data_IF_682136348059
#
_entry.id   IF_682136348059
#
_cell.length_a   1.000
_cell.length_b   1.000
_cell.length_c   1.000
_cell.angle_alpha   90.00
_cell.angle_beta   90.00
_cell.angle_gamma   90.00
#
_symmetry.space_group_name_H-M   'P 1'
#
loop_
_entity.id
_entity.type
_entity.pdbx_description
1 polymer ?
#
# COMPACT_ATOMS: atom_id res chain seq x y z
N UNK A 1 -46.13 -1.79 44.85
CA UNK A 1 -44.63 -1.13 43.67
C UNK A 1 -44.89 -2.15 42.45
N UNK A 2 -44.95 -3.00 42.34
CA UNK A 2 -45.43 -3.99 41.05
C UNK A 2 -46.72 -3.00 39.80
N UNK A 3 -47.54 -2.65 40.21
CA UNK A 3 -48.30 -1.58 39.93
C UNK A 3 -47.61 -0.09 39.42
N UNK A 4 -47.06 0.38 39.97
CA UNK A 4 -46.67 1.46 40.30
C UNK A 4 -45.62 1.36 38.96
N UNK A 5 -45.03 0.73 38.63
CA UNK A 5 -43.83 -0.09 37.89
C UNK A 5 -44.21 -0.25 36.41
N UNK A 6 -45.26 -0.95 36.41
CA UNK A 6 -46.71 -0.58 34.89
C UNK A 6 -47.37 0.32 34.62
N UNK A 7 -47.50 1.30 35.56
CA UNK A 7 -48.31 2.35 35.28
C UNK A 7 -47.41 3.39 34.84
N UNK A 8 -46.25 3.49 35.50
CA UNK A 8 -44.63 4.95 35.53
C UNK A 8 -43.56 4.39 33.84
N UNK A 9 -43.59 3.24 34.20
CA UNK A 9 -42.47 2.54 33.00
C UNK A 9 -42.71 3.10 31.64
N UNK A 10 -43.89 3.49 31.08
CA UNK A 10 -43.70 4.11 29.79
C UNK A 10 -43.65 5.36 29.61
N UNK A 11 -43.65 6.01 30.55
CA UNK A 11 -43.56 7.18 30.65
C UNK A 11 -42.34 7.71 30.90
N UNK A 12 -41.42 7.10 32.02
CA UNK A 12 -40.42 7.15 32.04
C UNK A 12 -39.61 6.81 31.10
N UNK A 13 -39.91 5.63 30.28
CA UNK A 13 -38.98 5.53 29.06
C UNK A 13 -39.35 6.43 27.73
N UNK A 14 -40.84 6.88 27.82
CA UNK A 14 -40.87 8.33 27.07
C UNK A 14 -39.79 9.65 27.42
N UNK A 15 -39.57 10.32 28.19
CA UNK A 15 -39.26 11.06 28.43
C UNK A 15 -37.45 10.38 28.98
N UNK A 16 -37.19 9.77 29.30
CA UNK A 16 -35.62 9.13 29.03
C UNK A 16 -35.76 9.35 27.54
N UNK A 17 -35.77 8.88 27.10
CA UNK A 17 -35.79 8.58 25.22
C UNK A 17 -36.03 10.09 24.69
N UNK A 18 -36.87 10.78 25.15
CA UNK A 18 -37.04 12.52 24.65
C UNK A 18 -36.02 13.23 24.76
N UNK A 19 -34.99 13.15 26.25
CA UNK A 19 -33.80 13.61 26.78
C UNK A 19 -32.40 12.93 26.16
N UNK A 20 -32.83 11.94 25.85
CA UNK A 20 -31.26 11.45 24.82
C UNK A 20 -31.61 11.49 23.56
N UNK A 21 -32.84 11.95 22.71
CA UNK A 21 -32.97 12.34 21.07
C UNK A 21 -32.67 13.57 21.63
N UNK A 22 -33.15 14.71 22.05
CA UNK A 22 -32.59 16.18 21.85
C UNK A 22 -30.94 16.54 22.07
N UNK A 23 -30.82 15.73 23.18
CA UNK A 23 -29.00 15.71 23.51
C UNK A 23 -28.42 15.21 22.26
N UNK A 24 -28.62 14.13 21.78
CA UNK A 24 -28.02 13.62 20.51
C UNK A 24 -28.52 13.98 19.13
N UNK A 25 -29.44 14.97 18.97
CA UNK A 25 -29.96 15.47 17.71
C UNK A 25 -29.22 16.95 17.82
N UNK A 26 -28.83 17.37 18.73
CA UNK A 26 -28.59 18.53 18.96
C UNK A 26 -26.72 18.59 18.80
N UNK A 27 -26.35 17.11 19.20
CA UNK A 27 -25.22 17.23 18.92
C UNK A 27 -24.75 16.86 17.36
N UNK A 28 -25.63 16.41 16.64
CA UNK A 28 -25.49 15.95 15.57
C UNK A 28 -25.43 17.24 14.55
N UNK A 29 -26.38 18.04 15.02
CA UNK A 29 -26.75 19.16 13.95
C UNK A 29 -25.27 20.59 14.38
N UNK A 30 -24.87 20.65 15.36
CA UNK A 30 -24.19 21.62 15.58
C UNK A 30 -22.64 21.37 15.61
N UNK A 31 -21.91 19.86 16.19
CA UNK A 31 -21.06 19.39 15.87
C UNK A 31 -20.40 19.57 14.18
N UNK A 32 -19.44 20.13 13.87
CA UNK A 32 -18.78 20.23 12.74
C UNK A 32 -18.69 18.96 12.04
N UNK A 33 -18.78 18.50 10.23
CA UNK A 33 -19.23 17.76 9.96
C UNK A 33 -18.33 16.51 9.92
N UNK A 34 -16.83 16.38 9.94
CA UNK A 34 -15.85 15.97 9.97
C UNK A 34 -15.74 14.85 11.22
N UNK A 35 -16.57 15.67 12.46
CA UNK A 35 -16.26 14.69 14.02
C UNK A 35 -18.08 14.14 13.97
N UNK A 36 -18.69 14.39 13.51
CA UNK A 36 -20.38 13.52 13.12
C UNK A 36 -19.85 12.23 12.75
N UNK A 37 -19.91 10.98 13.40
CA UNK A 37 -20.25 9.87 12.76
C UNK A 37 -21.41 9.77 12.17
N UNK A 38 -22.25 9.84 11.02
CA UNK A 38 -23.31 9.91 10.76
C UNK A 38 -23.83 8.12 10.27
N UNK A 39 -23.35 7.12 10.60
CA UNK A 39 -23.52 5.44 10.78
C UNK A 39 -23.96 5.54 11.92
N UNK A 40 -23.12 5.99 13.10
CA UNK A 40 -23.78 6.13 14.49
C UNK A 40 -24.97 7.03 14.70
N UNK A 41 -24.99 7.53 14.06
CA UNK A 41 -26.30 8.54 14.44
C UNK A 41 -27.32 8.29 13.46
N UNK A 42 -27.18 7.73 12.47
CA UNK A 42 -28.68 6.89 11.95
C UNK A 42 -29.12 5.53 12.24
N UNK A 43 -27.91 4.65 12.91
CA UNK A 43 -28.17 3.78 13.76
C UNK A 43 -28.69 4.17 15.08
N UNK A 44 -28.44 5.15 15.62
CA UNK A 44 -29.07 5.38 16.55
C UNK A 44 -30.66 6.17 16.53
N UNK A 45 -31.12 6.68 15.54
CA UNK A 45 -31.95 7.25 15.36
C UNK A 45 -32.86 6.39 15.16
N UNK A 46 -32.64 5.09 14.24
CA UNK A 46 -33.50 3.99 14.15
C UNK A 46 -33.25 3.49 15.61
N UNK A 47 -32.79 3.00 16.33
CA UNK A 47 -33.44 2.31 17.72
C UNK A 47 -34.23 3.76 18.74
N UNK A 48 -34.36 4.75 18.68
CA UNK A 48 -34.78 5.85 19.42
C UNK A 48 -36.47 5.40 18.70
N UNK A 49 -36.47 5.62 17.41
CA UNK A 49 -38.24 5.25 16.62
C UNK A 49 -38.11 4.11 16.60
N UNK A 50 -37.68 3.30 16.75
CA UNK A 50 -38.02 1.36 17.20
C UNK A 50 -38.97 1.21 18.76
N UNK A 51 -37.91 2.61 19.63
CA UNK A 51 -38.03 2.55 20.90
C UNK A 51 -39.52 3.30 21.18
N UNK A 52 -39.73 4.55 20.13
CA UNK A 52 -40.71 5.10 20.62
C UNK A 52 -41.94 4.44 19.78
N UNK A 53 -41.94 4.17 18.94
CA UNK A 53 -42.95 3.19 18.16
C UNK A 53 -44.14 2.04 19.02
N UNK A 54 -42.74 1.38 20.19
CA UNK A 54 -43.44 0.60 21.40
C UNK A 54 -44.21 0.97 22.33
N UNK A 55 -43.64 2.19 22.35
CA UNK A 55 -44.44 3.09 23.55
C UNK A 55 -45.52 3.71 23.50
N UNK A 56 -45.16 4.12 22.30
CA UNK A 56 -46.68 4.41 21.52
C UNK A 56 -47.61 3.41 21.30
N UNK A 57 -47.57 2.13 21.65
CA UNK A 57 -48.52 1.13 20.99
C UNK A 57 -48.96 1.08 22.42
N UNK A 58 -47.80 1.24 23.63
CA UNK A 58 -48.57 0.93 25.07
C UNK A 58 -49.50 2.25 25.42
N UNK A 59 -49.02 3.07 25.05
CA UNK A 59 -49.90 4.35 25.65
C UNK A 59 -51.48 4.84 25.03
N UNK A 60 -51.52 4.33 23.55
CA UNK A 60 -52.62 4.35 22.72
C UNK A 60 -53.74 3.08 23.56
N UNK A 61 -53.21 2.12 24.03
CA UNK A 61 -53.71 1.21 24.66
C UNK A 61 -54.70 1.35 26.04
N UNK A 62 -53.84 2.50 26.41
CA UNK A 62 -54.26 3.10 28.02
C UNK A 62 -55.61 4.37 27.50
N UNK A 63 -55.81 4.90 26.68
CA UNK A 63 -57.11 5.59 26.11
C UNK A 63 -56.50 7.17 26.82
N UNK A 64 -57.86 7.71 27.24
CA UNK A 64 -57.80 9.13 26.94
C UNK A 64 -57.23 9.18 28.94
N UNK A 65 -56.58 8.92 29.31
CA UNK A 65 -55.90 9.20 30.51
C UNK A 65 -54.79 9.15 30.30
N UNK A 66 -53.87 9.25 28.81
CA UNK A 66 -52.81 9.74 28.54
C UNK A 66 -52.66 10.47 27.19
N UNK A 67 -53.56 10.97 26.65
CA UNK A 67 -53.58 11.41 25.80
C UNK A 67 -52.53 12.46 25.40
N UNK A 68 -51.97 13.78 26.32
CA UNK A 68 -51.16 14.50 26.24
C UNK A 68 -49.75 13.76 26.09
N UNK A 69 -49.41 12.51 26.48
CA UNK A 69 -48.14 11.67 26.68
C UNK A 69 -48.01 10.95 25.36
N UNK A 70 -48.85 10.57 24.68
CA UNK A 70 -49.65 9.95 23.62
C UNK A 70 -48.99 10.70 22.32
N UNK A 71 -50.01 12.08 22.39
CA UNK A 71 -49.07 12.52 21.52
C UNK A 71 -47.93 13.67 21.45
N UNK A 72 -47.36 13.65 22.61
CA UNK A 72 -45.83 13.68 22.30
C UNK A 72 -45.04 12.88 22.17
N UNK A 73 -45.23 11.57 22.14
CA UNK A 73 -44.68 10.67 21.49
C UNK A 73 -44.57 10.50 20.17
N UNK A 74 -45.62 11.01 19.81
CA UNK A 74 -46.33 10.61 18.51
C UNK A 74 -45.22 11.78 17.54
N UNK A 75 -45.35 12.84 18.16
CA UNK A 75 -44.58 14.10 17.41
C UNK A 75 -43.03 13.37 17.86
N UNK A 76 -42.68 12.96 19.14
CA UNK A 76 -40.95 12.70 18.76
C UNK A 76 -40.87 11.86 17.45
N UNK A 77 -42.02 10.32 17.39
CA UNK A 77 -41.70 9.52 16.46
C UNK A 77 -41.60 10.06 15.09
N UNK A 78 -42.53 11.38 14.75
CA UNK A 78 -42.16 11.84 13.36
C UNK A 78 -41.24 12.80 13.12
N UNK A 79 -40.47 13.10 14.35
CA UNK A 79 -39.38 14.23 14.47
C UNK A 79 -38.16 12.79 13.92
N UNK A 80 -38.67 11.52 14.72
CA UNK A 80 -37.01 10.67 14.55
C UNK A 80 -37.39 10.28 12.99
N UNK A 81 -38.40 9.79 12.40
CA UNK A 81 -38.69 9.71 11.34
C UNK A 81 -38.53 10.66 10.30
N UNK A 82 -38.80 11.83 10.64
CA UNK A 82 -38.32 13.06 9.24
C UNK A 82 -36.53 13.14 9.33
N UNK A 83 -36.00 13.20 10.52
CA UNK A 83 -34.60 13.04 10.52
C UNK A 83 -34.22 11.44 10.06
N UNK A 84 -34.98 10.19 9.33
CA UNK A 84 -34.05 9.03 9.09
C UNK A 84 -34.33 9.24 7.71
N UNK A 85 -35.30 9.98 7.18
CA UNK A 85 -35.66 9.71 5.91
C UNK A 85 -34.97 11.03 4.87
N UNK A 86 -34.91 12.49 5.91
CA UNK A 86 -34.06 13.38 5.14
C UNK A 86 -33.01 13.92 5.55
N UNK A 87 -32.43 13.35 6.89
CA UNK A 87 -30.92 14.20 7.64
C UNK A 87 -29.96 13.25 7.25
N UNK A 88 -30.44 11.93 7.60
CA UNK A 88 -29.31 10.58 7.71
C UNK A 88 -29.35 10.73 6.22
N UNK A 89 -29.55 10.50 5.04
CA UNK A 89 -29.15 10.49 4.37
C UNK A 89 -28.44 11.55 3.81
N UNK A 90 -28.21 12.51 3.71
CA UNK A 90 -27.40 13.91 3.92
C UNK A 90 -26.08 13.38 4.32
N UNK A 91 -26.83 13.59 5.88
CA UNK A 91 -25.28 12.89 6.48
C UNK A 91 -24.32 11.75 6.74
N UNK A 92 -24.65 10.92 5.80
CA UNK A 92 -24.25 9.83 5.60
C UNK A 92 -23.36 10.39 4.42
N UNK A 93 -23.53 11.37 3.34
CA UNK A 93 -22.41 11.76 2.32
C UNK A 93 -21.87 12.62 2.74
N UNK A 94 -22.10 13.59 3.53
CA UNK A 94 -21.07 14.56 3.79
C UNK A 94 -20.54 14.64 4.94
N UNK A 95 -21.12 13.83 6.14
CA UNK A 95 -19.88 13.50 7.04
C UNK A 95 -18.74 13.16 6.92
N UNK A 96 -18.83 11.84 5.90
CA UNK A 96 -17.70 11.34 5.27
C UNK A 96 -16.62 11.85 5.19
N UNK A 97 -15.25 11.28 5.52
CA UNK A 97 -14.20 12.04 5.40
C UNK A 97 -13.64 11.89 3.76
N UNK A 98 -13.18 13.15 3.50
CA UNK A 98 -12.66 13.27 1.71
C UNK A 98 -13.41 14.58 0.76
N UNK A 99 -14.23 15.14 1.97
CA UNK A 99 -14.76 16.23 1.04
C UNK A 99 -13.63 17.57 0.92
N UNK A 100 -13.17 18.11 0.05
CA UNK A 100 -12.37 18.59 -0.53
C UNK A 100 -13.28 19.68 -1.28
N UNK A 101 -12.55 20.78 -1.66
CA UNK A 101 -13.15 22.03 -2.17
C UNK A 101 -14.03 21.92 -3.31
N UNK A 102 -13.16 21.29 -4.05
CA UNK A 102 -13.41 21.12 -5.52
C UNK A 102 -14.87 19.96 -5.65
N UNK A 103 -14.92 19.24 -4.75
CA UNK A 103 -16.35 18.49 -4.35
C UNK A 103 -17.35 19.37 -3.62
N UNK A 104 -17.01 20.52 -3.00
CA UNK A 104 -18.28 21.34 -2.90
C UNK A 104 -18.40 22.60 -3.65
N UNK A 105 -17.21 22.72 -4.56
CA UNK A 105 -17.55 23.62 -5.87
C UNK A 105 -18.55 22.54 -6.83
N UNK A 106 -18.23 21.49 -7.00
CA UNK A 106 -18.98 20.72 -8.16
C UNK A 106 -20.94 21.04 -7.09
N UNK A 107 -20.52 20.18 -5.77
CA UNK A 107 -21.97 20.30 -5.60
C UNK A 107 -23.05 21.93 -5.37
N UNK A 108 -22.41 22.82 -5.25
CA UNK A 108 -22.56 24.40 -6.06
C UNK A 108 -22.69 24.53 -7.01
N UNK A 109 -22.44 24.03 -8.26
CA UNK A 109 -22.58 24.24 -9.43
C UNK A 109 -23.39 23.22 -9.81
N UNK A 110 -24.10 22.09 -9.48
CA UNK A 110 -25.03 21.22 -9.79
C UNK A 110 -26.30 21.61 -8.81
N UNK A 111 -26.38 22.34 -7.66
CA UNK A 111 -27.47 22.10 -6.47
C UNK A 111 -27.97 23.70 -7.03
N UNK A 112 -27.07 24.74 -7.68
CA UNK A 112 -27.27 26.39 -8.04
C UNK A 112 -27.58 26.63 -6.12
N UNK A 113 -27.16 26.26 -5.12
CA UNK A 113 -26.94 26.54 -3.75
C UNK A 113 -25.71 27.64 -3.65
N UNK A 114 -26.12 28.87 -2.99
CA UNK A 114 -24.74 29.69 -2.53
C UNK A 114 -24.49 29.42 -1.50
N UNK A 115 -23.44 29.23 -0.54
CA UNK A 115 -23.07 29.10 0.76
C UNK A 115 -21.69 28.73 1.27
N UNK A 116 -20.80 28.87 1.98
CA UNK A 116 -19.87 29.66 2.92
C UNK A 116 -19.37 27.61 3.24
N UNK A 117 -18.17 27.46 2.72
CA UNK A 117 -17.64 25.84 3.28
C UNK A 117 -16.68 26.45 4.10
N UNK A 118 -16.83 26.26 5.60
CA UNK A 118 -15.63 26.24 6.05
C UNK A 118 -15.49 25.12 7.44
N UNK A 119 -14.25 25.26 8.23
CA UNK A 119 -13.51 24.02 8.68
C UNK A 119 -15.16 23.82 9.73
N UNK A 120 -15.99 24.39 10.53
CA UNK A 120 -16.67 24.53 11.39
C UNK A 120 -17.99 24.41 10.53
N UNK A 121 -18.63 24.06 9.63
CA UNK A 121 -19.46 24.04 8.66
C UNK A 121 -19.91 22.70 10.05
N UNK A 122 -21.31 22.54 9.64
CA UNK A 122 -22.20 21.68 10.28
C UNK A 122 -23.70 21.38 9.71
N UNK A 123 -24.00 20.33 10.50
CA UNK A 123 -25.76 19.71 9.76
C UNK A 123 -26.51 20.92 9.67
N UNK A 124 -26.89 21.56 10.85
CA UNK A 124 -27.65 22.72 11.00
C UNK A 124 -27.66 23.60 9.70
N UNK A 125 -26.29 24.51 9.53
CA UNK A 125 -26.41 25.05 8.45
C UNK A 125 -26.73 24.62 7.31
N UNK A 126 -26.31 23.24 6.63
CA UNK A 126 -26.55 22.48 5.54
C UNK A 126 -27.97 22.53 5.35
N UNK A 127 -28.73 22.23 6.47
CA UNK A 127 -30.29 21.70 6.61
C UNK A 127 -31.18 23.05 6.15
N UNK A 128 -30.32 23.94 6.85
CA UNK A 128 -31.15 25.74 6.18
C UNK A 128 -30.61 26.24 5.19
N UNK A 129 -30.18 25.86 4.09
CA UNK A 129 -29.89 25.86 2.82
C UNK A 129 -30.97 25.47 2.33
N UNK A 130 -30.99 24.04 2.69
CA UNK A 130 -31.78 23.05 2.05
C UNK A 130 -31.23 21.82 0.98
N UNK A 131 -29.90 21.66 1.56
CA UNK A 131 -29.66 20.52 0.94
C UNK A 131 -30.14 19.20 0.50
N UNK A 132 -30.42 18.95 2.03
CA UNK A 132 -31.58 17.84 1.63
C UNK A 132 -32.19 17.43 0.78
N UNK A 133 -32.69 18.09 0.16
CA UNK A 133 -33.64 18.22 -0.88
C UNK A 133 -32.68 17.67 -2.18
N UNK A 134 -31.83 17.53 -2.38
CA UNK A 134 -30.74 17.38 -3.02
C UNK A 134 -29.66 16.35 -3.16
N UNK A 135 -29.84 15.71 -2.32
CA UNK A 135 -29.66 14.58 -1.91
C UNK A 135 -29.02 13.26 -3.09
N UNK A 136 -29.96 13.35 -3.76
CA UNK A 136 -29.75 11.99 -5.24
C UNK A 136 -29.22 12.89 -6.13
N UNK A 137 -28.81 14.21 -6.35
CA UNK A 137 -27.95 14.96 -7.26
C UNK A 137 -26.53 15.00 -6.84
N UNK A 138 -26.39 14.48 -5.53
CA UNK A 138 -24.79 15.15 -4.71
C UNK A 138 -24.27 14.09 -4.35
N UNK A 139 -24.74 12.74 -4.47
CA UNK A 139 -24.47 11.35 -3.94
C UNK A 139 -23.32 11.30 -5.00
N UNK A 140 -22.80 11.48 -6.05
CA UNK A 140 -22.26 10.83 -7.28
C UNK A 140 -20.77 11.36 -6.31
N UNK A 141 -21.08 12.72 -6.27
CA UNK A 141 -20.30 13.66 -5.90
C UNK A 141 -19.54 13.82 -4.62
N UNK A 142 -20.16 12.94 -3.37
CA UNK A 142 -20.10 13.15 -2.22
C UNK A 142 -19.27 11.49 -2.33
N UNK A 143 -19.63 10.40 -3.30
CA UNK A 143 -19.62 9.19 -3.25
C UNK A 143 -17.85 8.83 -3.97
N UNK A 144 -17.40 9.84 -5.18
CA UNK A 144 -16.48 10.26 -5.46
C UNK A 144 -15.64 10.90 -4.44
N UNK A 145 -15.80 11.81 -3.80
CA UNK A 145 -15.04 12.17 -2.32
C UNK A 145 -14.19 11.24 -1.71
N UNK A 146 -14.96 10.13 -0.90
CA UNK A 146 -15.13 8.97 0.13
C UNK A 146 -14.22 8.09 -0.82
N UNK A 147 -14.19 7.71 -2.27
CA UNK A 147 -13.73 6.89 -2.83
C UNK A 147 -12.21 7.08 -3.38
N UNK A 148 -11.91 8.81 -3.38
CA UNK A 148 -10.69 9.51 -3.77
C UNK A 148 -10.09 9.59 -2.51
N UNK A 149 -10.58 9.80 -1.39
CA UNK A 149 -10.08 9.87 -0.04
C UNK A 149 -9.33 8.57 0.21
N UNK A 150 -10.19 7.13 0.35
CA UNK A 150 -9.51 5.94 0.41
C UNK A 150 -8.29 5.59 -0.14
N UNK A 151 -8.54 6.05 -1.26
CA UNK A 151 -7.35 5.51 -2.74
C UNK A 151 -6.31 6.39 -2.34
N UNK A 152 -6.62 7.91 -1.67
CA UNK A 152 -5.22 8.70 -1.44
C UNK A 152 -4.28 8.52 0.07
N UNK A 153 -5.34 7.74 1.13
CA UNK A 153 -4.88 6.99 2.05
C UNK A 153 -4.03 5.32 1.90
N UNK A 154 -5.02 4.89 1.16
CA UNK A 154 -4.09 3.58 0.42
C UNK A 154 -2.54 3.89 -0.07
N UNK A 155 -2.49 4.88 -1.12
CA UNK A 155 -1.75 5.60 -1.34
C UNK A 155 -0.57 5.82 -0.55
N UNK A 156 -0.86 6.84 0.55
CA UNK A 156 0.09 7.15 1.29
C UNK A 156 0.49 6.10 2.53
N UNK A 157 -0.23 5.28 2.55
CA UNK A 157 0.54 4.09 3.55
C UNK A 157 1.30 2.89 2.82
N UNK A 158 0.85 3.14 1.32
CA UNK A 158 2.05 1.97 0.67
C UNK A 158 3.36 2.97 0.31
N UNK A 159 3.57 3.91 0.52
CA UNK A 159 4.64 4.99 0.61
C UNK A 159 5.54 4.98 1.99
N UNK A 160 4.59 5.20 2.82
CA UNK A 160 5.05 4.56 4.28
C UNK A 160 5.37 3.48 4.54
N UNK A 161 4.89 2.55 4.14
CA UNK A 161 5.61 1.39 4.22
C UNK A 161 7.19 0.97 3.55
N UNK A 162 7.15 1.34 3.26
CA UNK A 162 9.05 1.68 2.93
C UNK A 162 9.93 2.62 3.61
N UNK A 163 9.08 3.29 4.53
CA UNK A 163 10.27 4.28 5.46
C UNK A 163 11.56 3.54 5.97
N UNK A 164 11.09 2.15 6.66
CA UNK A 164 12.13 1.85 7.48
C UNK A 164 12.74 0.44 6.85
N UNK A 165 12.71 0.15 4.99
CA UNK A 165 13.00 -1.13 4.52
C UNK A 165 14.66 -0.95 4.23
N UNK A 166 15.04 -1.38 4.41
CA UNK A 166 16.71 -1.37 4.05
C UNK A 166 16.91 -2.99 2.99
N UNK A 167 17.90 -2.55 2.34
CA UNK A 167 18.89 -3.59 1.45
C UNK A 167 19.90 -4.22 2.69
N UNK A 168 19.45 -5.50 3.12
CA UNK A 168 20.60 -6.30 3.79
C UNK A 168 22.27 -6.52 2.68
N UNK A 169 23.07 -6.16 3.81
CA UNK A 169 24.63 -6.35 2.93
C UNK A 169 25.08 -7.55 3.88
N UNK A 170 26.06 -8.52 3.27
CA UNK A 170 26.58 -9.05 3.51
C UNK A 170 28.59 -9.27 3.32
N UNK A 171 29.43 -9.44 4.26
CA UNK A 171 30.35 -9.19 3.63
C UNK A 171 30.66 -10.85 3.04
N UNK A 172 31.38 -10.71 2.24
CA UNK A 172 31.67 -12.14 1.37
C UNK A 172 33.07 -11.84 0.70
N UNK A 173 34.12 -12.56 0.82
CA UNK A 173 35.43 -12.81 0.55
C UNK A 173 36.15 -11.07 0.37
N UNK A 174 36.02 -10.68 -1.12
CA UNK A 174 36.74 -9.64 -1.21
C UNK A 174 36.12 -8.18 -1.57
N UNK A 175 34.86 -8.57 -1.09
CA UNK A 175 33.72 -8.00 -1.46
C UNK A 175 32.08 -7.81 -0.63
N UNK A 176 31.06 -7.51 -0.82
CA UNK A 176 29.83 -7.61 -0.43
C UNK A 176 28.85 -8.23 -1.23
N UNK A 177 27.37 -9.13 -0.65
CA UNK A 177 26.58 -9.34 -1.39
C UNK A 177 25.32 -8.64 -0.99
N UNK A 178 24.18 -8.62 -1.26
CA UNK A 178 22.97 -8.66 -1.08
C UNK A 178 22.55 -9.89 -0.25
N UNK A 179 21.51 -9.62 1.02
CA UNK A 179 20.97 -10.97 1.30
C UNK A 179 19.84 -10.48 2.54
N UNK A 180 19.16 -11.12 2.43
CA UNK A 180 17.53 -10.90 2.95
C UNK A 180 16.81 -10.09 2.25
N UNK A 181 16.79 -10.04 0.75
CA UNK A 181 15.92 -9.78 0.44
C UNK A 181 14.26 -9.79 0.06
N UNK A 182 14.06 -11.03 0.81
CA UNK A 182 12.47 -12.07 0.10
C UNK A 182 11.68 -10.92 0.57
N UNK A 183 11.33 -10.23 1.64
CA UNK A 183 10.80 -9.25 2.25
C UNK A 183 9.91 -8.32 1.20
N UNK A 184 11.35 -7.34 1.00
CA UNK A 184 11.36 -6.54 0.26
C UNK A 184 10.46 -6.83 -1.23
N UNK A 185 11.35 -8.41 -1.91
CA UNK A 185 10.62 -8.63 -3.03
C UNK A 185 9.52 -8.70 -2.61
N UNK A 186 8.77 -9.55 -1.67
CA UNK A 186 7.30 -9.53 -1.14
C UNK A 186 6.56 -8.48 -1.77
N UNK A 187 6.75 -7.47 -0.70
CA UNK A 187 6.41 -6.13 -0.52
C UNK A 187 6.12 -5.52 -1.76
N UNK A 188 7.16 -5.66 -2.66
CA UNK A 188 7.19 -4.94 -4.14
C UNK A 188 5.85 -5.21 -4.98
N UNK A 189 6.23 -7.02 -4.95
CA UNK A 189 5.22 -7.19 -6.26
C UNK A 189 3.57 -6.83 -5.66
N UNK A 190 2.96 -7.45 -4.56
CA UNK A 190 1.85 -6.38 -3.52
C UNK A 190 1.83 -5.10 -4.00
N UNK A 191 2.65 -4.66 -3.63
CA UNK A 191 2.88 -3.03 -4.20
C UNK A 191 2.42 -2.64 -5.21
N UNK A 192 3.42 -3.32 -6.84
CA UNK A 192 2.98 -3.24 -7.83
C UNK A 192 1.35 -3.53 -8.47
N UNK A 193 1.03 -4.74 -7.72
CA UNK A 193 -0.27 -5.32 -8.02
C UNK A 193 -1.40 -4.16 -7.54
N UNK A 194 -1.00 -3.51 -6.59
CA UNK A 194 -2.08 -2.59 -5.84
C UNK A 194 -1.71 -1.32 -6.61
N UNK A 195 -0.75 -0.87 -6.82
CA UNK A 195 -0.66 0.28 -7.53
C UNK A 195 -1.26 0.42 -9.26
N UNK A 196 -1.44 -0.35 -9.73
CA UNK A 196 -2.07 -1.24 -11.06
C UNK A 196 -3.54 -1.01 -11.12
N UNK A 197 -4.16 -1.71 -9.82
CA UNK A 197 -5.59 -1.21 -9.29
C UNK A 197 -5.97 0.22 -8.84
N UNK A 198 -4.91 0.80 -8.35
CA UNK A 198 -5.30 2.21 -8.33
C UNK A 198 -5.22 3.16 -9.68
N UNK A 199 -4.34 3.03 -10.72
CA UNK A 199 -4.41 3.42 -11.65
C UNK A 199 -5.72 3.31 -12.79
N UNK A 200 -6.13 1.59 -12.23
CA UNK A 200 -7.44 1.36 -12.97
C UNK A 200 -8.82 2.06 -12.59
N UNK A 201 -8.41 3.20 -11.45
CA UNK A 201 -9.56 3.45 -10.50
C UNK A 201 -10.23 4.16 -11.33
N UNK A 202 -11.52 4.80 -11.62
CA UNK A 202 -12.23 6.00 -12.25
C UNK A 202 -11.94 7.37 -11.43
N UNK A 203 -11.60 6.86 -9.92
CA UNK A 203 -11.26 8.04 -9.22
C UNK A 203 -9.75 8.32 -8.78
N UNK A 204 -8.60 7.79 -9.64
CA UNK A 204 -7.30 8.12 -9.74
C UNK A 204 -7.21 9.41 -10.23
N UNK A 205 -8.07 10.08 -10.91
CA UNK A 205 -7.73 11.39 -11.85
C UNK A 205 -6.92 12.20 -10.84
N UNK A 206 -7.50 12.81 -9.55
CA UNK A 206 -6.64 13.73 -8.54
C UNK A 206 -5.49 13.43 -8.33
N UNK A 207 -5.15 12.16 -8.38
CA UNK A 207 -3.34 11.35 -7.81
C UNK A 207 -2.74 11.01 -8.82
N UNK A 208 -3.54 11.05 -10.43
CA UNK A 208 -2.83 10.14 -11.34
C UNK A 208 -1.23 10.54 -10.92
N UNK A 209 -1.11 11.68 -11.22
CA UNK A 209 0.53 12.26 -11.22
C UNK A 209 1.49 11.31 -10.52
N UNK A 210 0.84 11.15 -9.32
CA UNK A 210 1.66 10.59 -8.23
C UNK A 210 1.53 9.05 -8.17
N UNK A 211 0.35 8.76 -8.82
CA UNK A 211 0.16 6.97 -8.72
C UNK A 211 1.20 7.22 -10.24
N UNK A 212 1.30 7.60 -11.21
CA UNK A 212 2.30 7.46 -12.25
C UNK A 212 3.87 7.02 -11.70
N UNK A 213 4.41 8.25 -10.72
CA UNK A 213 5.23 8.87 -10.05
C UNK A 213 5.49 7.39 -9.11
N UNK A 214 4.78 6.93 -8.48
CA UNK A 214 4.59 5.92 -7.50
C UNK A 214 5.15 4.29 -8.30
N UNK A 215 4.34 4.22 -9.42
CA UNK A 215 4.58 2.71 -10.56
C UNK A 215 5.83 3.03 -11.18
N UNK A 216 6.49 4.22 -11.96
CA UNK A 216 7.62 4.18 -11.99
C UNK A 216 8.60 3.94 -11.15
N UNK A 217 8.74 4.24 -9.62
CA UNK A 217 9.91 4.27 -8.57
C UNK A 217 9.52 2.22 -8.38
N UNK A 218 8.56 2.16 -8.19
CA UNK A 218 8.40 0.25 -7.85
C UNK A 218 8.61 -0.48 -9.19
N UNK A 219 8.52 0.14 -10.46
CA UNK A 219 9.13 -0.58 -11.84
C UNK A 219 10.75 -0.68 -11.73
N UNK A 220 11.01 0.87 -11.58
CA UNK A 220 12.39 0.66 -11.47
C UNK A 220 13.30 0.09 -10.30
N UNK A 221 12.81 -0.13 -9.12
CA UNK A 221 13.20 -1.01 -8.28
C UNK A 221 13.38 -2.15 -8.51
N UNK A 222 12.01 -2.99 -9.39
CA UNK A 222 12.15 -4.47 -9.99
C UNK A 222 13.24 -4.75 -10.61
N UNK A 223 13.46 -3.61 -11.79
CA UNK A 223 14.28 -4.14 -12.70
C UNK A 223 15.79 -3.82 -12.08
N UNK A 224 16.20 -2.78 -11.41
CA UNK A 224 17.33 -3.05 -9.98
C UNK A 224 17.60 -4.51 -9.52
N UNK A 225 16.43 -4.77 -9.01
CA UNK A 225 16.83 -6.03 -7.64
C UNK A 225 17.04 -7.19 -8.82
N UNK A 226 16.17 -7.51 -10.46
CA UNK A 226 16.31 -8.56 -10.91
C UNK A 226 18.03 -8.57 -11.65
N UNK A 227 17.82 -7.08 -12.14
CA UNK A 227 19.72 -7.02 -13.14
C UNK A 227 20.43 -7.60 -11.83
N UNK A 228 19.90 -6.74 -10.38
CA UNK A 228 21.65 -7.18 -9.56
C UNK A 228 21.75 -8.81 -8.86
N UNK A 229 20.88 -9.17 -8.86
CA UNK A 229 20.97 -10.52 -8.29
C UNK A 229 21.23 -11.53 -9.69
N UNK A 230 20.83 -11.27 -11.01
CA UNK A 230 21.95 -11.49 -11.97
C UNK A 230 23.45 -11.29 -11.90
N UNK A 231 23.51 -10.42 -11.34
CA UNK A 231 25.02 -9.47 -11.40
C UNK A 231 25.76 -10.35 -10.19
N UNK A 232 25.03 -10.53 -9.23
CA UNK A 232 25.20 -11.37 -8.03
C UNK A 232 25.73 -12.83 -8.05
N UNK A 233 25.03 -13.19 -8.79
CA UNK A 233 24.98 -14.88 -9.14
C UNK A 233 26.01 -14.82 -9.98
N UNK A 234 26.14 -14.31 -11.29
CA UNK A 234 27.06 -14.28 -12.31
C UNK A 234 28.71 -14.13 -11.62
N UNK A 235 29.16 -13.03 -10.46
CA UNK A 235 30.34 -12.42 -10.01
C UNK A 235 30.70 -13.26 -8.61
N UNK A 236 29.79 -14.17 -7.97
CA UNK A 236 29.87 -14.87 -6.89
C UNK A 236 30.57 -16.21 -7.77
N UNK A 237 30.20 -16.42 -8.87
CA UNK A 237 30.76 -17.58 -10.04
C UNK A 237 32.05 -17.19 -10.36
N UNK A 238 32.30 -16.53 -10.78
CA UNK A 238 33.42 -15.47 -11.79
C UNK A 238 34.74 -15.01 -10.85
N UNK A 239 34.25 -14.45 -9.73
CA UNK A 239 35.00 -14.29 -8.63
C UNK A 239 36.28 -14.91 -8.80
N UNK A 240 35.94 -16.25 -7.84
CA UNK A 240 37.13 -16.99 -7.99
C UNK A 240 37.81 -17.59 -8.56
N UNK A 241 37.14 -17.69 -10.06
CA UNK A 241 38.20 -18.17 -11.42
C UNK A 241 39.09 -17.29 -12.28
N UNK A 242 38.81 -16.06 -11.85
CA UNK A 242 39.36 -15.03 -12.59
C UNK A 242 40.17 -14.21 -11.26
N UNK A 243 40.16 -14.50 -9.94
CA UNK A 243 41.32 -14.59 -8.65
C UNK A 243 42.36 -15.07 -9.27
N UNK A 244 42.42 -16.13 -10.34
CA UNK A 244 43.47 -17.11 -10.70
C UNK A 244 44.64 -16.30 -12.04
N UNK A 245 45.73 -16.54 -11.18
CA UNK A 245 46.95 -15.97 -12.48
C UNK A 245 46.80 -16.73 -13.46
N UNK A 246 46.54 -17.89 -13.60
CA UNK A 246 47.00 -18.72 -14.74
C UNK A 246 45.72 -18.58 -15.72
N UNK A 247 44.35 -18.47 -15.35
CA UNK A 247 42.96 -18.21 -16.11
C UNK A 247 43.06 -16.69 -16.28
N UNK A 248 43.86 -15.87 -15.73
CA UNK A 248 44.00 -14.28 -16.15
C UNK A 248 44.96 -14.10 -17.22
N UNK A 249 46.06 -14.81 -17.69
CA UNK A 249 46.96 -14.91 -18.98
C UNK A 249 46.38 -15.97 -19.86
N UNK A 250 45.66 -16.44 -19.74
CA UNK A 250 45.00 -17.66 -20.75
C UNK A 250 43.95 -16.55 -21.29
N UNK A 251 42.79 -15.94 -20.41
CA UNK A 251 41.88 -15.74 -21.25
C UNK A 251 41.67 -13.64 -20.86
N UNK A 252 43.01 -13.31 -21.37
CA UNK A 252 43.13 -12.06 -20.95
C UNK A 252 42.00 -10.74 -21.16
N UNK A 253 41.28 -11.13 -21.98
CA UNK A 253 40.20 -10.02 -22.75
C UNK A 253 38.66 -9.99 -21.67
N UNK A 254 38.92 -11.41 -21.54
CA UNK A 254 37.73 -11.39 -20.27
C UNK A 254 38.15 -11.32 -19.15
N UNK A 255 39.56 -11.15 -18.81
CA UNK A 255 39.65 -10.97 -17.54
C UNK A 255 39.80 -9.19 -17.42
N UNK A 256 40.17 -9.04 -18.13
CA UNK A 256 39.66 -7.12 -18.38
C UNK A 256 38.45 -6.86 -18.11
N UNK A 257 37.79 -7.23 -18.82
CA UNK A 257 36.20 -7.05 -18.58
C UNK A 257 35.57 -7.35 -17.66
N UNK A 258 36.13 -8.71 -16.44
CA UNK A 258 35.47 -8.93 -15.07
C UNK A 258 36.74 -7.48 -14.16
N UNK A 259 37.29 -7.27 -14.65
CA UNK A 259 38.11 -5.97 -13.13
C UNK A 259 37.03 -5.37 -13.38
N UNK A 260 36.45 -4.60 -14.95
CA UNK A 260 35.87 -3.58 -14.27
C UNK A 260 34.68 -3.79 -13.88
N UNK A 261 34.01 -5.09 -14.45
CA UNK A 261 32.79 -5.65 -13.67
C UNK A 261 32.61 -5.08 -11.68
N UNK A 262 33.84 -6.11 -11.69
CA UNK A 262 34.25 -5.69 -10.11
C UNK A 262 34.26 -4.62 -9.47
N UNK A 263 35.12 -3.62 -10.34
CA UNK A 263 35.28 -2.37 -9.64
C UNK A 263 33.60 -2.04 -9.91
N UNK A 264 32.97 -1.68 -10.53
CA UNK A 264 31.41 -1.36 -10.42
C UNK A 264 30.54 -2.15 -9.12
N UNK A 265 30.94 -3.77 -9.17
CA UNK A 265 29.95 -4.15 -8.06
C UNK A 265 30.41 -3.99 -6.64
N UNK A 266 31.80 -3.71 -6.86
CA UNK A 266 32.58 -3.72 -5.23
C UNK A 266 32.39 -2.20 -4.62
N UNK A 267 31.79 -0.90 -5.78
CA UNK A 267 31.67 0.45 -5.74
C UNK A 267 30.19 0.31 -4.86
N UNK A 268 29.33 -0.11 -5.82
CA UNK A 268 27.79 0.23 -5.85
C UNK A 268 27.51 -1.05 -4.69
N UNK A 269 28.06 -1.69 -3.92
CA UNK A 269 27.93 -2.90 -2.75
C UNK A 269 28.24 -2.17 -1.97
N UNK A 270 29.24 -1.11 -1.50
CA UNK A 270 29.80 -0.40 -0.63
C UNK A 270 29.48 1.02 -0.09
N UNK A 271 28.45 1.53 -1.25
CA UNK A 271 27.34 2.98 -1.53
C UNK A 271 26.15 2.22 -0.74
N UNK A 272 25.74 1.21 -1.09
CA UNK A 272 24.60 0.77 -0.69
C UNK A 272 24.66 0.37 1.16
N UNK A 273 26.11 -0.17 1.12
CA UNK A 273 26.10 -0.45 2.59
C UNK A 273 26.12 1.08 3.82
N UNK A 274 26.38 2.10 2.68
CA UNK A 274 26.49 3.20 3.56
C UNK A 274 24.78 4.31 3.74
N UNK A 275 23.95 3.79 2.74
CA UNK A 275 22.68 4.40 2.46
C UNK A 275 21.60 2.90 1.84
N UNK A 276 21.54 2.46 2.86
CA UNK A 276 21.03 0.69 2.77
C UNK A 276 18.91 1.02 2.29
N UNK A 277 18.83 2.07 2.84
CA UNK A 277 17.11 2.44 2.53
C UNK A 277 16.66 2.26 1.19
N UNK A 278 15.81 1.60 0.61
CA UNK A 278 15.28 0.87 -0.81
C UNK A 278 15.02 1.62 -1.63
N UNK A 279 13.82 2.86 -0.90
CA UNK A 279 13.97 4.16 -1.33
C UNK A 279 15.06 5.13 -2.44
N UNK A 280 16.10 5.38 -1.07
CA UNK A 280 16.93 6.22 -1.82
C UNK A 280 17.82 5.01 -2.77
N UNK A 281 18.13 3.51 -2.92
CA UNK A 281 18.88 3.14 -3.79
C UNK A 281 17.92 2.92 -4.88
N UNK A 282 16.92 2.65 -4.89
CA UNK A 282 15.62 2.86 -6.06
C UNK A 282 15.75 4.56 -7.12
N UNK A 283 15.81 5.35 -5.98
CA UNK A 283 16.31 6.60 -6.84
C UNK A 283 17.98 6.86 -7.34
N UNK A 284 18.74 5.73 -6.92
CA UNK A 284 20.22 6.05 -7.54
C UNK A 284 20.48 6.77 -8.85
N UNK A 285 20.35 7.41 -9.40
CA UNK A 285 20.81 7.75 -11.01
C UNK A 285 21.86 6.70 -11.79
N UNK A 286 21.78 6.00 -12.39
CA UNK A 286 22.79 5.46 -13.18
C UNK A 286 22.80 3.80 -12.42
N UNK A 287 22.44 3.39 -11.74
CA UNK A 287 22.40 2.29 -11.47
C UNK A 287 21.92 1.12 -11.91
N UNK A 288 20.47 1.36 -12.27
CA UNK A 288 19.88 0.55 -13.10
C UNK A 288 20.51 0.20 -14.83
N UNK A 289 21.17 1.44 -15.52
CA UNK A 289 22.54 1.33 -16.35
C UNK A 289 23.85 0.28 -16.07
N UNK A 290 24.30 0.80 -15.00
CA UNK A 290 25.41 0.03 -14.68
C UNK A 290 24.90 -1.29 -14.29
N UNK A 291 24.15 -1.72 -13.68
CA UNK A 291 23.89 -3.11 -13.63
C UNK A 291 23.14 -4.16 -14.67
N UNK A 292 22.90 -3.39 -15.88
CA UNK A 292 22.70 -4.22 -16.54
C UNK A 292 24.19 -3.97 -17.73
N UNK A 293 24.41 -3.10 -17.79
CA UNK A 293 25.84 -2.68 -18.29
C UNK A 293 26.75 -4.05 -17.61
N UNK A 294 26.77 -4.26 -16.73
CA UNK A 294 27.63 -5.43 -16.70
C UNK A 294 27.33 -6.79 -16.21
N UNK A 295 26.04 -6.91 -16.36
CA UNK A 295 25.01 -7.87 -16.82
C UNK A 295 25.34 -8.38 -18.46
N UNK A 296 25.67 -7.59 -18.93
CA UNK A 296 25.88 -7.95 -20.66
C UNK A 296 27.70 -8.35 -20.90
N UNK A 297 28.51 -7.65 -20.00
CA UNK A 297 30.20 -8.06 -19.83
C UNK A 297 29.78 -8.85 -19.24
N UNK A 298 29.01 -9.87 -18.48
CA UNK A 298 29.08 -11.14 -17.39
C UNK A 298 28.83 -12.17 -18.79
N UNK A 299 27.44 -11.94 -19.17
CA UNK A 299 27.27 -12.46 -20.30
C UNK A 299 28.32 -13.19 -21.40
N UNK A 300 29.18 -12.32 -22.02
CA UNK A 300 29.96 -12.61 -22.65
C UNK A 300 31.41 -13.03 -22.17
N UNK A 301 31.56 -12.86 -20.93
CA UNK A 301 33.06 -13.31 -19.56
C UNK A 301 32.02 -14.71 -19.78
N UNK A 302 31.02 -15.30 -19.48
CA UNK A 302 30.66 -16.14 -18.93
C UNK A 302 30.50 -17.23 -20.88
N UNK A 303 30.54 -17.36 -21.34
CA UNK A 303 30.27 -17.36 -22.99
C UNK A 303 32.48 -17.67 -23.39
N UNK A 304 33.33 -16.88 -23.25
CA UNK A 304 34.24 -17.21 -23.24
C UNK A 304 34.95 -17.62 -22.44
N UNK A 305 34.93 -18.16 -21.72
CA UNK A 305 34.65 -18.77 -20.28
C UNK A 305 34.17 -20.35 -20.81
N UNK A 306 33.73 -20.29 -21.22
CA UNK A 306 32.62 -21.53 -21.72
C UNK A 306 33.58 -22.02 -22.76
N UNK A 307 33.60 -20.99 -24.18
CA UNK A 307 34.36 -21.94 -25.46
C UNK A 307 35.64 -22.17 -24.84
N UNK A 308 36.55 -21.40 -23.67
CA UNK A 308 37.66 -21.73 -23.16
C UNK A 308 37.95 -23.57 -22.88
N UNK A 309 36.87 -23.98 -22.14
CA UNK A 309 36.59 -24.50 -21.52
C UNK A 309 36.57 -26.36 -22.59
N UNK A 310 35.84 -25.59 -23.75
CA UNK A 310 35.48 -26.52 -24.73
C UNK A 310 36.51 -27.11 -25.29
N UNK A 311 37.40 -26.12 -26.13
CA UNK A 311 39.01 -26.12 -26.55
C UNK A 311 39.63 -27.06 -25.63
N UNK A 312 39.56 -26.82 -24.25
CA UNK A 312 40.58 -27.96 -23.39
C UNK A 312 39.81 -28.83 -23.51
N UNK A 313 38.75 -29.67 -23.33
CA UNK A 313 37.82 -30.93 -23.46
C UNK A 313 38.46 -31.52 -24.99
N UNK A 314 38.40 -30.27 -26.31
CA UNK A 314 38.58 -31.02 -27.39
C UNK A 314 40.17 -31.63 -27.40
N UNK A 315 41.35 -30.83 -26.39
CA UNK A 315 42.35 -31.09 -26.63
C UNK A 315 42.54 -32.44 -25.99
N UNK A 316 42.05 -32.56 -25.02
CA UNK A 316 42.06 -33.81 -23.94
C UNK A 316 41.16 -34.50 -23.71
N UNK A 317 40.25 -35.74 -24.29
CA UNK A 317 38.67 -36.19 -24.34
C UNK A 317 38.52 -36.34 -22.99
N UNK A 318 39.57 -36.81 -22.11
CA UNK A 318 39.07 -37.34 -20.52
C UNK A 318 38.29 -36.04 -19.88
N UNK A 319 38.27 -35.09 -20.26
CA UNK A 319 38.10 -33.84 -19.95
C UNK A 319 36.08 -34.11 -19.99
N UNK A 320 35.61 -34.69 -21.04
CA UNK A 320 34.44 -34.38 -20.86
C UNK A 320 33.74 -35.19 -20.34
N UNK A 321 34.34 -35.57 -19.49
CA UNK A 321 34.05 -36.70 -18.05
C UNK A 321 33.52 -35.88 -16.60
N UNK A 322 34.48 -34.87 -16.62
CA UNK A 322 34.14 -33.56 -15.73
C UNK A 322 33.16 -32.71 -16.30
N UNK A 323 32.65 -31.81 -15.29
CA UNK A 323 32.04 -30.90 -15.16
C UNK A 323 32.75 -29.24 -15.08
N UNK A 324 32.01 -28.62 -15.56
CA UNK A 324 33.11 -27.05 -15.45
C UNK A 324 33.64 -26.91 -14.01
N UNK A 325 33.39 -26.77 -13.26
CA UNK A 325 33.99 -26.46 -11.88
C UNK A 325 34.87 -27.23 -11.70
N UNK A 326 35.01 -28.65 -11.79
CA UNK A 326 35.91 -29.92 -11.55
C UNK A 326 37.09 -29.31 -12.50
N UNK A 327 36.51 -29.13 -13.41
CA UNK A 327 37.85 -28.72 -14.95
C UNK A 327 38.73 -27.62 -14.45
N UNK A 328 37.87 -26.45 -14.22
CA UNK A 328 38.12 -25.51 -13.76
C UNK A 328 39.54 -25.62 -12.36
N UNK A 329 38.87 -25.79 -11.48
CA UNK A 329 39.46 -26.76 -10.24
C UNK A 329 40.74 -27.30 -10.48
N UNK A 330 40.88 -28.18 -11.38
CA UNK A 330 42.15 -28.83 -12.23
C UNK A 330 43.44 -27.94 -12.84
N UNK A 331 42.34 -27.07 -13.61
CA UNK A 331 42.87 -26.23 -14.43
C UNK A 331 44.16 -25.19 -13.50
N UNK A 332 43.42 -25.17 -12.64
CA UNK A 332 43.93 -23.68 -11.76
C UNK A 332 44.92 -24.55 -11.04
N UNK A 333 45.10 -25.76 -10.89
CA UNK A 333 46.30 -26.20 -9.65
C UNK A 333 47.42 -26.97 -10.69
N UNK A 334 47.57 -27.13 -12.38
CA UNK A 334 48.42 -27.34 -13.26
C UNK A 334 49.67 -27.00 -13.16
N UNK A 335 49.88 -25.72 -12.20
CA UNK A 335 51.74 -25.59 -11.80
C UNK A 335 52.10 -26.81 -11.04
N UNK A 336 51.31 -27.46 -10.17
CA UNK A 336 52.20 -28.15 -9.71
C UNK A 336 51.40 -29.99 -9.85
N UNK A 337 52.25 -30.61 -10.55
CA UNK A 337 52.21 -32.00 -10.38
C UNK A 337 51.80 -33.08 -10.27
N UNK A 338 52.31 -32.55 -9.13
CA UNK A 338 52.75 -33.71 -7.90
C UNK A 338 50.63 -33.55 -6.76
N UNK A 339 50.47 -32.44 -7.13
CA UNK A 339 48.99 -32.41 -6.47
C UNK A 339 47.77 -33.28 -7.44
N UNK A 340 47.96 -33.01 -8.53
CA UNK A 340 47.05 -33.54 -8.94
C UNK A 340 46.74 -35.13 -8.86
N UNK A 341 48.15 -35.91 -8.90
CA UNK A 341 47.69 -37.13 -8.52
C UNK A 341 47.79 -37.56 -6.69
N UNK A 342 47.55 -36.50 -6.09
CA UNK A 342 47.35 -36.96 -4.95
C UNK A 342 45.74 -37.12 -4.50
N UNK A 343 44.60 -36.38 -5.37
CA UNK A 343 43.63 -37.16 -4.99
C UNK A 343 43.12 -38.17 -5.81
N UNK A 344 43.86 -38.73 -6.59
CA UNK A 344 43.35 -40.34 -7.39
C UNK A 344 44.11 -41.48 -6.76
N UNK A 345 44.57 -40.96 -5.19
CA UNK A 345 45.35 -42.39 -4.80
C UNK A 345 45.04 -42.66 -3.56
N UNK A 346 43.66 -41.60 -2.95
CA UNK A 346 42.73 -41.79 -1.51
C UNK A 346 41.63 -42.31 -2.00
N UNK A 347 40.99 -42.87 -2.89
CA UNK A 347 39.39 -43.00 -2.76
C UNK A 347 39.73 -44.29 -3.11
#
# INVERSE_FOLDING_TARGET
MKSCTKEFGPLDKLWTCAKEWVEQSHAWHELPLPQVDAEAAASKAGEFGSQLARVSKVLEKKGESRENAARCCKLLLQETKSFEDDEAPLMLLVCEPGMKQRHWDEIKATTKLEFSVTAGMNMMQLMDIGLNHYVHLIEDTCVAASKEAALEKALTKMEGNWSDAEFGTKEWRTGRILSGIDEIQQELDDQIVKTQAMHGSRYVKPFLARVDAWEHTLTSLQDIIDNWLKVQAAWLYLEPIFSSDDITRQLPTESSMFTVVNGVWIESMAETAREPAVLSVARREGLLEQLTDANEKLDVIQKGLSDYLETKRLAFPRFFFLSNDELLEILAETKDPTKVLTQRLVS
#
